data_IF_522527652843
#
_entry.id   IF_522527652843
#
_cell.length_a   1.000
_cell.length_b   1.000
_cell.length_c   1.000
_cell.angle_alpha   90.00
_cell.angle_beta   90.00
_cell.angle_gamma   90.00
#
_symmetry.space_group_name_H-M   'P 1'
#
loop_
_entity.id
_entity.type
_entity.pdbx_description
1 polymer ?
#
# COMPACT_ATOMS: atom_id res chain seq x y z
N UNK A 1 13.06 -6.99 7.15
CA UNK A 1 12.40 -6.82 8.15
C UNK A 1 11.85 -5.03 8.59
N UNK A 2 13.06 -4.27 9.11
CA UNK A 2 12.47 -2.65 8.85
C UNK A 2 11.81 -2.07 7.93
N UNK A 3 12.30 -2.54 6.67
CA UNK A 3 11.43 -2.28 5.31
C UNK A 3 9.98 -2.02 5.37
N UNK A 4 9.35 -3.84 5.97
CA UNK A 4 8.68 -4.14 5.96
C UNK A 4 7.35 -3.38 6.58
N UNK A 5 7.61 -3.63 7.78
CA UNK A 5 7.13 -2.95 9.39
C UNK A 5 6.94 -1.51 8.92
N UNK A 6 7.81 -0.81 7.97
CA UNK A 6 7.21 1.00 8.07
C UNK A 6 6.62 1.17 6.99
N UNK A 7 6.63 -0.05 5.58
CA UNK A 7 5.19 -0.09 4.68
C UNK A 7 3.68 -0.15 5.54
N UNK A 8 4.00 -1.83 6.51
CA UNK A 8 2.69 -1.64 7.16
C UNK A 8 1.79 -0.52 7.56
N UNK A 9 3.46 0.10 8.34
CA UNK A 9 3.21 1.52 9.80
C UNK A 9 2.12 2.36 8.11
N UNK A 10 2.64 2.61 6.96
CA UNK A 10 1.95 3.74 6.49
C UNK A 10 0.67 3.16 5.73
N UNK A 11 0.75 1.89 5.59
CA UNK A 11 -0.77 1.43 5.22
C UNK A 11 -1.44 1.36 6.55
N UNK A 12 -1.75 1.67 7.30
CA UNK A 12 -1.89 1.65 9.19
C UNK A 12 -2.90 3.09 8.56
N UNK A 13 -1.93 3.96 8.50
CA UNK A 13 -2.06 5.45 8.60
C UNK A 13 -3.33 5.56 7.47
N UNK A 14 -3.34 5.21 6.74
CA UNK A 14 -4.26 4.99 5.90
C UNK A 14 -5.99 4.27 5.72
N UNK A 15 -5.57 3.58 6.40
CA UNK A 15 -6.57 2.51 6.87
C UNK A 15 -7.20 3.59 7.77
N UNK A 16 -6.61 3.96 9.03
CA UNK A 16 -7.29 4.93 10.23
C UNK A 16 -7.83 6.59 9.47
N UNK A 17 -7.53 6.79 8.48
CA UNK A 17 -7.86 7.58 7.74
C UNK A 17 -9.58 7.91 7.48
N UNK A 18 -10.28 8.28 7.56
CA UNK A 18 -11.70 8.47 7.18
C UNK A 18 -12.26 9.63 6.44
N UNK A 19 -11.29 9.89 5.80
CA UNK A 19 -11.16 10.94 4.37
C UNK A 19 -11.38 9.88 3.25
N UNK A 20 -10.47 8.81 3.37
CA UNK A 20 -9.89 8.02 2.60
C UNK A 20 -11.33 7.22 2.06
N UNK A 21 -11.64 6.96 0.57
CA UNK A 21 -12.83 5.66 0.55
C UNK A 21 -12.99 4.61 0.56
N UNK A 22 -13.68 4.23 0.64
CA UNK A 22 -13.76 2.81 1.60
C UNK A 22 -12.99 1.70 0.73
N UNK A 23 -13.53 1.75 -0.69
CA UNK A 23 -12.67 1.12 -1.57
C UNK A 23 -11.44 1.02 -1.79
N UNK A 24 -10.56 2.49 -1.03
CA UNK A 24 -9.31 2.66 -1.06
C UNK A 24 -8.53 2.07 -0.02
N UNK A 25 -9.30 1.98 1.49
CA UNK A 25 -9.03 1.27 2.14
C UNK A 25 -9.47 -0.31 2.41
N UNK A 26 -10.03 -0.66 1.60
CA UNK A 26 -10.02 -1.76 1.69
C UNK A 26 -8.94 -2.68 0.72
N UNK A 27 -8.62 -1.76 -0.43
CA UNK A 27 -7.30 -2.24 -1.02
C UNK A 27 -6.08 -2.48 -0.11
N UNK A 28 -5.91 -1.00 0.55
CA UNK A 28 -4.61 -0.84 1.82
C UNK A 28 -4.80 -2.41 2.67
N UNK A 29 -5.97 -2.57 2.82
CA UNK A 29 -6.18 -3.75 4.12
C UNK A 29 -5.69 -5.27 3.30
N UNK A 30 -5.51 -5.37 1.98
CA UNK A 30 -5.46 -6.76 1.39
C UNK A 30 -3.78 -6.39 1.15
N UNK A 31 -3.57 -5.13 0.64
CA UNK A 31 -1.89 -4.77 0.64
C UNK A 31 -1.12 -5.25 2.25
N UNK A 32 -1.39 -4.60 3.26
CA UNK A 32 -1.19 -4.70 4.34
C UNK A 32 -1.01 -6.66 4.85
N UNK A 33 -1.84 -7.36 4.26
CA UNK A 33 -2.10 -8.46 4.49
C UNK A 33 -1.33 -9.63 3.89
N UNK A 34 -0.67 -8.96 2.31
CA UNK A 34 0.36 -9.40 1.53
C UNK A 34 1.77 -9.39 2.01
N UNK A 35 1.88 -7.70 2.44
CA UNK A 35 3.04 -7.57 3.71
C UNK A 35 3.38 -8.30 4.67
N UNK A 36 2.75 -8.71 5.45
CA UNK A 36 2.66 -9.64 6.63
C UNK A 36 3.66 -10.77 6.36
N UNK A 37 3.53 -11.47 4.99
CA UNK A 37 4.70 -12.66 4.72
C UNK A 37 5.89 -11.75 4.48
N UNK A 38 6.40 -10.54 4.30
CA UNK A 38 7.38 -10.36 4.56
C UNK A 38 8.72 -10.78 3.43
N UNK A 39 8.15 -11.63 2.45
CA UNK A 39 8.81 -11.66 0.96
C UNK A 39 8.34 -10.94 -0.10
N UNK A 40 8.97 -11.37 -1.22
CA UNK A 40 9.11 -10.58 -2.61
C UNK A 40 7.36 -11.48 -3.31
N UNK A 41 7.14 -12.14 -3.06
CA UNK A 41 5.72 -12.41 -3.23
C UNK A 41 4.81 -11.48 -2.48
N UNK A 42 4.70 -11.51 -1.27
CA UNK A 42 3.77 -10.46 -0.98
C UNK A 42 4.14 -9.11 -1.18
N UNK A 43 5.32 -8.93 -1.57
CA UNK A 43 5.30 -7.22 -1.52
C UNK A 43 4.88 -6.77 -3.60
N UNK A 44 4.73 -8.37 -4.36
CA UNK A 44 3.99 -8.11 -5.35
C UNK A 44 2.90 -8.55 -5.40
N UNK A 45 1.95 -9.31 -4.58
CA UNK A 45 0.90 -9.13 -3.73
C UNK A 45 -0.14 -7.39 -3.40
N UNK A 46 1.18 -6.69 -2.82
CA UNK A 46 0.79 -5.47 -2.18
C UNK A 46 0.65 -4.47 -3.27
N UNK A 47 1.98 -4.48 -4.19
CA UNK A 47 1.77 -3.80 -5.51
C UNK A 47 0.55 -3.65 -6.50
N UNK A 48 0.12 -4.84 -6.11
CA UNK A 48 -1.21 -5.10 -7.20
C UNK A 48 -2.27 -4.76 -6.77
N UNK A 49 -2.53 -4.96 -5.39
CA UNK A 49 -3.66 -4.02 -4.80
C UNK A 49 -3.62 -2.87 -4.42
N UNK A 50 -2.59 -2.02 -4.27
CA UNK A 50 -2.28 -0.58 -4.58
C UNK A 50 -2.94 0.03 -5.65
N UNK A 51 -2.55 -0.84 -6.79
CA UNK A 51 -2.83 -0.15 -8.71
C UNK A 51 -4.25 -0.42 -8.75
N UNK A 52 -4.97 -0.96 -8.40
CA UNK A 52 -5.95 -0.97 -8.57
C UNK A 52 -6.80 0.28 -7.54
N UNK A 53 -6.08 0.85 -7.22
CA UNK A 53 -7.08 2.06 -6.37
C UNK A 53 -6.30 3.17 -7.05
N UNK A 54 -4.87 2.85 -7.53
CA UNK A 54 -3.71 4.17 -7.89
C UNK A 54 -4.36 5.15 -8.87
N UNK A 55 -5.71 4.60 -9.37
CA UNK A 55 -6.20 5.72 -10.83
C UNK A 55 -7.86 6.00 -10.51
N UNK A 56 -7.82 5.83 -9.24
CA UNK A 56 -9.08 6.30 -8.56
C UNK A 56 -9.44 7.57 -8.53
N UNK A 57 -10.23 8.03 -9.53
CA UNK A 57 -10.70 9.80 -9.60
C UNK A 57 -11.23 10.21 -8.48
N UNK A 58 -11.55 9.13 -7.48
CA UNK A 58 -12.09 9.81 -5.90
C UNK A 58 -11.01 9.93 -5.14
N UNK A 59 -9.64 9.17 -5.30
CA UNK A 59 -8.66 9.12 -4.51
C UNK A 59 -7.96 10.68 -3.98
N UNK A 60 -7.91 10.78 -2.82
CA UNK A 60 -7.34 12.25 -2.01
C UNK A 60 -5.86 12.40 -2.48
N UNK A 61 -5.62 13.19 -2.75
CA UNK A 61 -3.95 13.83 -3.12
C UNK A 61 -3.54 13.23 -1.99
N UNK A 62 -3.47 13.10 -1.27
CA UNK A 62 -2.67 12.85 0.00
C UNK A 62 -2.17 11.26 -0.36
N UNK A 63 -3.61 10.52 -0.18
CA UNK A 63 -3.61 8.97 -0.24
C UNK A 63 -2.86 8.78 -1.64
N UNK A 64 -2.98 9.56 -2.57
CA UNK A 64 -2.19 9.13 -4.06
C UNK A 64 -0.84 9.12 -3.63
N UNK A 65 -0.37 10.52 -3.18
CA UNK A 65 0.93 10.65 -2.78
C UNK A 65 1.74 9.82 -2.08
N UNK A 66 0.96 8.84 -1.08
CA UNK A 66 1.19 8.19 0.01
C UNK A 66 1.14 6.56 -0.80
N UNK A 67 0.32 6.18 -1.30
CA UNK A 67 0.31 5.36 -2.74
C UNK A 67 1.52 4.83 -3.10
N UNK A 68 1.66 5.99 -3.88
CA UNK A 68 2.85 5.80 -4.61
C UNK A 68 4.12 5.77 -4.28
N UNK A 69 4.25 6.58 -2.93
CA UNK A 69 5.80 6.25 -2.08
C UNK A 69 5.68 4.99 -2.01
N UNK A 70 4.79 4.05 -1.10
CA UNK A 70 4.40 2.64 -0.95
C UNK A 70 5.11 1.91 -2.43
N UNK A 71 4.43 2.30 -2.82
CA UNK A 71 4.61 1.33 -4.40
C UNK A 71 6.38 1.18 -4.83
N UNK A 72 7.01 2.37 -4.83
CA UNK A 72 8.03 2.98 -5.16
C UNK A 72 9.17 2.11 -4.09
N UNK A 73 8.77 2.50 -3.20
CA UNK A 73 9.72 1.19 -1.64
C UNK A 73 9.53 -0.27 -2.02
N UNK A 74 8.16 -0.89 -2.74
CA UNK A 74 7.89 -2.13 -3.09
C UNK A 74 8.91 -2.25 -4.18
N UNK A 75 8.65 -1.56 -4.86
CA UNK A 75 9.70 -1.89 -5.93
C UNK A 75 10.71 -1.85 -6.39
N UNK A 76 11.02 -1.07 -5.14
CA UNK A 76 12.76 -1.37 -4.59
C UNK A 76 13.25 -2.16 -4.08
N UNK A 77 12.68 -3.15 -3.06
CA UNK A 77 12.10 -4.75 -2.62
C UNK A 77 12.61 -5.33 -3.76
N UNK A 78 11.52 -5.59 -4.24
CA UNK A 78 11.92 -6.62 -5.51
C UNK A 78 12.61 -6.76 -6.41
N UNK A 79 13.16 -5.67 -7.00
CA UNK A 79 14.39 -5.37 -7.70
C UNK A 79 16.02 -5.44 -6.99
N UNK A 80 15.81 -5.48 -5.78
CA UNK A 80 17.35 -5.90 -5.17
C UNK A 80 17.67 -7.71 -4.84
#
# INVERSE_FOLDING_TARGET
MAKYEQLISFLNELLDDTSVPKNVRASMARAKESLEKEDELGASGAIYALEEVSNDINLPMHARTMIWNIMSELESIKNE
#
